data_IF_543282592900
#
_entry.id   IF_543282592900
#
_cell.length_a   1.000
_cell.length_b   1.000
_cell.length_c   1.000
_cell.angle_alpha   90.00
_cell.angle_beta   90.00
_cell.angle_gamma   90.00
#
_symmetry.space_group_name_H-M   'P 1'
#
loop_
_entity.id
_entity.type
_entity.pdbx_description
1 polymer ?
#
# COMPACT_ATOMS: atom_id res chain seq x y z
N UNK A 1 21.12 -9.25 9.33
CA UNK A 1 20.63 -8.09 8.21
C UNK A 1 19.58 -7.30 9.01
N UNK A 2 19.71 -6.07 8.59
CA UNK A 2 17.92 -5.08 9.37
C UNK A 2 17.15 -5.08 8.70
N UNK A 3 15.67 -5.21 9.27
CA UNK A 3 14.96 -5.10 8.56
C UNK A 3 14.37 -4.00 7.76
N UNK A 4 14.19 -3.87 6.74
CA UNK A 4 13.87 -2.66 6.10
C UNK A 4 12.70 -1.67 6.01
N UNK A 5 11.63 -0.80 5.82
CA UNK A 5 10.23 -0.84 5.55
C UNK A 5 10.27 -0.03 3.96
N UNK A 6 9.82 -0.68 3.33
CA UNK A 6 8.92 0.01 1.74
C UNK A 6 7.72 0.71 1.90
N UNK A 7 7.60 1.99 1.45
CA UNK A 7 6.50 2.51 1.28
C UNK A 7 6.34 2.26 -0.29
N UNK A 8 4.95 1.43 -0.52
CA UNK A 8 4.92 0.84 -1.75
C UNK A 8 3.81 1.98 -2.47
N UNK A 9 3.75 2.32 -3.55
CA UNK A 9 3.30 3.89 -4.20
C UNK A 9 2.01 2.95 -5.15
N UNK A 10 1.07 3.78 -5.28
CA UNK A 10 0.14 2.80 -6.30
C UNK A 10 0.32 2.19 -7.69
N UNK A 11 1.50 3.14 -8.15
CA UNK A 11 1.89 2.88 -9.85
C UNK A 11 2.71 1.49 -9.68
N UNK A 12 3.13 1.45 -8.55
CA UNK A 12 3.77 0.02 -8.45
C UNK A 12 2.86 -1.27 -8.88
N UNK A 13 1.96 -0.76 -7.71
CA UNK A 13 1.18 -1.74 -7.79
C UNK A 13 0.09 -2.12 -9.13
N UNK A 14 0.03 -1.24 -9.57
CA UNK A 14 -0.78 -1.02 -11.17
C UNK A 14 -0.11 -1.73 -12.13
N UNK A 15 1.06 -1.69 -12.28
CA UNK A 15 2.06 -2.24 -13.16
C UNK A 15 2.34 -3.43 -12.72
N UNK A 16 2.37 -4.00 -11.22
CA UNK A 16 3.13 -5.51 -11.20
C UNK A 16 2.14 -5.38 -9.92
N UNK A 17 0.86 -6.23 -9.50
CA UNK A 17 0.19 -6.43 -8.68
C UNK A 17 0.50 -7.32 -7.71
N UNK A 18 1.56 -8.55 -7.86
CA UNK A 18 2.56 -9.08 -7.40
C UNK A 18 3.66 -8.20 -6.50
N UNK A 19 4.16 -7.16 -6.73
CA UNK A 19 5.47 -6.58 -6.55
C UNK A 19 5.02 -6.46 -4.80
N UNK A 20 4.11 -6.53 -4.01
CA UNK A 20 4.56 -6.70 -2.54
C UNK A 20 5.07 -8.02 -2.14
N UNK A 21 5.28 -9.14 -2.81
CA UNK A 21 5.73 -10.34 -2.61
C UNK A 21 7.15 -9.94 -2.34
N UNK A 22 7.99 -9.26 -3.33
CA UNK A 22 9.36 -9.16 -3.52
C UNK A 22 10.20 -9.09 -2.31
N UNK A 23 9.47 -8.49 -1.50
CA UNK A 23 10.19 -7.71 -0.33
C UNK A 23 10.43 -8.62 0.82
N UNK A 24 10.92 -10.08 0.95
CA UNK A 24 11.36 -11.12 1.62
C UNK A 24 11.96 -10.78 2.84
N UNK A 25 11.22 -10.66 3.96
CA UNK A 25 12.10 -10.49 5.30
C UNK A 25 11.77 -9.06 5.73
N UNK A 26 10.89 -8.40 5.15
CA UNK A 26 10.93 -7.04 4.93
C UNK A 26 9.61 -5.99 5.44
N UNK A 27 9.24 -4.41 6.18
CA UNK A 27 8.27 -4.26 6.43
C UNK A 27 7.71 -3.55 4.62
N UNK A 28 6.35 -3.92 4.29
CA UNK A 28 5.68 -3.21 3.04
C UNK A 28 4.44 -2.01 4.04
N UNK A 29 4.51 -1.41 3.57
CA UNK A 29 3.56 -0.16 4.21
C UNK A 29 2.62 -0.15 2.61
N UNK A 30 1.52 0.25 2.55
CA UNK A 30 0.63 0.76 1.51
C UNK A 30 -0.01 2.08 2.30
N UNK A 31 0.28 3.35 1.98
CA UNK A 31 -0.32 4.46 2.44
C UNK A 31 -1.93 4.05 1.84
N UNK A 32 -3.32 4.72 2.84
CA UNK A 32 -4.56 4.59 3.05
C UNK A 32 -5.17 5.49 1.56
N UNK A 33 -4.19 6.35 1.17
CA UNK A 33 -4.43 6.77 -0.73
C UNK A 33 -4.28 6.23 -1.29
N UNK A 34 -3.09 5.47 -1.51
CA UNK A 34 -2.75 4.28 -2.51
C UNK A 34 -4.03 3.42 -2.66
N UNK A 35 -4.99 3.02 -1.79
CA UNK A 35 -6.01 2.08 -1.25
C UNK A 35 -7.46 3.11 -2.49
N UNK A 36 -7.62 4.27 -1.92
CA UNK A 36 -8.32 5.15 -2.50
C UNK A 36 -8.14 4.81 -4.15
N UNK A 37 -6.89 5.46 -4.61
CA UNK A 37 -6.56 5.63 -5.92
C UNK A 37 -7.05 4.42 -6.52
N UNK A 38 -6.79 3.00 -6.36
CA UNK A 38 -7.19 1.61 -6.45
C UNK A 38 -8.50 1.88 -6.74
N UNK A 39 -9.00 1.71 -6.02
CA UNK A 39 -10.13 2.14 -5.61
C UNK A 39 -11.06 2.66 -6.95
N UNK A 40 -10.50 3.99 -7.48
CA UNK A 40 -11.02 4.67 -8.73
C UNK A 40 -10.53 3.82 -9.73
N UNK A 41 -9.62 3.16 -9.68
CA UNK A 41 -8.76 2.71 -11.33
C UNK A 41 -9.46 1.39 -11.16
N UNK A 42 -9.91 0.13 -10.26
CA UNK A 42 -10.65 -0.33 -10.63
C UNK A 42 -11.65 -0.87 -11.48
N UNK A 43 -12.25 0.69 -11.80
CA UNK A 43 -13.68 0.57 -12.79
C UNK A 43 -13.24 0.29 -14.32
N UNK A 44 -11.46 0.63 -14.51
CA UNK A 44 -11.33 0.59 -15.51
C UNK A 44 -11.12 -0.90 -16.11
N UNK A 45 -11.75 -1.29 -17.55
CA UNK A 45 -11.84 -2.17 -18.05
C UNK A 45 -10.29 -2.90 -18.57
N UNK A 46 -9.20 -2.20 -19.16
CA UNK A 46 -8.07 -2.53 -19.05
C UNK A 46 -7.54 -3.53 -17.88
N UNK A 47 -6.01 -3.23 -18.33
CA UNK A 47 -5.01 -3.76 -17.34
C UNK A 47 -4.63 -3.80 -16.32
N UNK A 48 -4.51 -1.92 -16.06
CA UNK A 48 -4.46 -1.17 -14.86
C UNK A 48 -5.87 -1.47 -13.90
N UNK A 49 -6.66 -1.88 -14.66
CA UNK A 49 -8.37 -1.96 -14.12
C UNK A 49 -8.08 -3.38 -13.34
N UNK A 50 -7.42 -4.11 -13.86
CA UNK A 50 -7.53 -5.89 -13.79
C UNK A 50 -6.24 -5.83 -12.85
N UNK A 51 -5.16 -5.40 -12.62
CA UNK A 51 -3.89 -5.10 -11.68
C UNK A 51 -4.80 -4.34 -10.22
N UNK A 52 -5.77 -3.65 -10.44
CA UNK A 52 -6.06 -3.07 -8.95
C UNK A 52 -7.19 -3.79 -8.75
N UNK A 53 -7.77 -4.35 -9.43
CA UNK A 53 -8.64 -5.25 -8.78
C UNK A 53 -8.22 -6.95 -8.10
N UNK A 54 -7.15 -7.09 -8.61
CA UNK A 54 -6.05 -7.84 -8.31
C UNK A 54 -5.56 -7.82 -6.50
N UNK A 55 -4.92 -6.90 -6.66
CA UNK A 55 -4.62 -6.36 -5.26
C UNK A 55 -5.51 -6.07 -4.38
N UNK A 56 -6.62 -5.47 -4.61
CA UNK A 56 -7.92 -5.30 -3.80
C UNK A 56 -8.35 -5.91 -3.22
N UNK A 57 -8.26 -6.98 -4.08
CA UNK A 57 -8.77 -8.58 -3.85
C UNK A 57 -8.31 -9.56 -2.68
N UNK A 58 -6.78 -8.72 -2.90
CA UNK A 58 -5.28 -9.45 -1.82
C UNK A 58 -5.87 -9.01 -0.31
N UNK A 59 -5.86 -7.39 -0.51
CA UNK A 59 -5.86 -6.97 0.51
C UNK A 59 -7.55 -7.41 1.20
N UNK A 60 -8.66 -7.51 0.73
CA UNK A 60 -9.62 -7.71 1.33
C UNK A 60 -9.36 -9.28 2.26
N UNK A 61 -8.75 -10.26 1.14
CA UNK A 61 -8.65 -11.55 1.79
C UNK A 61 -7.71 -11.30 3.03
N UNK A 62 -6.55 -10.49 3.09
CA UNK A 62 -5.84 -10.47 4.54
C UNK A 62 -6.69 -9.52 5.61
N UNK A 63 -7.99 -8.90 5.31
CA UNK A 63 -8.50 -7.95 6.29
C UNK A 63 -9.87 -9.04 6.93
N UNK A 64 -10.32 -10.46 5.67
CA UNK A 64 -10.57 -11.42 6.60
C UNK A 64 -9.90 -12.01 7.82
N UNK A 65 -8.79 -12.07 6.81
CA UNK A 65 -7.78 -12.88 8.02
C UNK A 65 -7.71 -12.57 9.66
N UNK A 66 -7.57 -11.03 9.84
CA UNK A 66 -6.94 -10.30 10.52
C UNK A 66 -8.23 -9.33 11.21
N UNK A 67 -9.61 -10.08 10.96
CA UNK A 67 -10.40 -9.60 11.25
C UNK A 67 -10.46 -8.12 11.73
N UNK A 68 -10.10 -7.21 10.57
CA UNK A 68 -10.34 -5.95 9.96
C UNK A 68 -9.02 -5.23 10.68
N UNK A 69 -7.86 -6.09 11.01
CA UNK A 69 -6.53 -4.78 11.44
C UNK A 69 -5.37 -5.09 10.82
N UNK A 70 -5.23 -4.23 9.91
CA UNK A 70 -4.14 -4.11 8.98
C UNK A 70 -3.31 -3.37 9.44
N UNK A 71 -3.48 -2.70 10.66
CA UNK A 71 -2.43 -0.85 11.14
C UNK A 71 -2.05 -1.37 11.60
N UNK A 72 -1.61 -2.50 12.82
CA UNK A 72 -0.91 -3.29 13.47
C UNK A 72 0.26 -4.17 13.18
N UNK A 73 -0.83 -4.66 11.14
CA UNK A 73 0.16 -5.40 10.46
C UNK A 73 0.04 -6.69 10.11
N UNK A 74 -0.12 -7.39 9.46
CA UNK A 74 -0.15 -8.85 9.30
C UNK A 74 0.96 -9.59 8.58
N UNK A 75 1.54 -10.35 9.17
CA UNK A 75 2.20 -11.33 8.49
C UNK A 75 2.10 -11.98 7.31
N UNK A 76 2.59 -11.81 5.85
CA UNK A 76 2.40 -12.64 4.89
C UNK A 76 3.07 -13.49 4.53
N UNK A 77 3.59 -13.84 2.94
CA UNK A 77 4.46 -14.94 2.70
C UNK A 77 5.83 -14.63 3.14
N UNK A 78 6.81 -15.67 3.12
CA UNK A 78 8.49 -15.10 3.38
C UNK A 78 8.67 -13.88 3.88
N UNK A 79 8.03 -14.08 5.41
CA UNK A 79 7.91 -13.31 6.57
C UNK A 79 8.23 -11.72 6.15
N UNK A 80 7.13 -11.39 5.00
CA UNK A 80 6.92 -9.83 4.70
C UNK A 80 5.76 -9.51 5.95
N UNK A 81 5.60 -8.38 6.44
CA UNK A 81 4.78 -7.20 7.69
C UNK A 81 4.10 -6.47 6.60
N UNK A 82 3.03 -7.18 6.00
CA UNK A 82 2.13 -6.22 5.55
C UNK A 82 1.26 -5.00 6.59
N UNK A 83 1.65 -4.02 6.30
CA UNK A 83 0.49 -2.77 6.85
C UNK A 83 -0.05 -1.65 5.85
N UNK A 84 -0.86 -0.96 6.76
CA UNK A 84 -1.77 -0.23 5.74
C UNK A 84 -1.56 1.13 6.65
N UNK A 85 -0.72 1.78 6.36
CA UNK A 85 -0.37 3.49 6.75
C UNK A 85 -1.59 4.27 6.83
N UNK A 86 -2.51 4.90 7.76
CA UNK A 86 -3.28 6.33 7.88
C UNK A 86 -2.40 7.19 7.91
N UNK A 87 -2.44 8.19 6.84
CA UNK A 87 -2.04 9.04 7.09
C UNK A 87 -2.48 10.24 8.16
N UNK A 88 -2.08 10.21 9.09
CA UNK A 88 -2.86 11.45 10.23
C UNK A 88 -2.33 12.61 9.49
N UNK A 89 -3.66 13.46 8.99
CA UNK A 89 -3.37 15.02 8.54
C UNK A 89 -2.68 15.90 9.60
N UNK A 90 -1.22 15.92 9.35
CA UNK A 90 -0.37 16.70 9.88
C UNK A 90 -0.98 17.95 10.63
N UNK A 91 -1.33 17.90 11.78
CA UNK A 91 -1.68 19.38 12.55
C UNK A 91 -0.79 19.96 12.77
N UNK A 92 -0.09 20.69 11.94
CA UNK A 92 1.34 21.33 12.26
C UNK A 92 2.56 21.11 11.47
N UNK A 93 2.26 22.17 10.19
CA UNK A 93 3.56 23.00 10.62
C UNK A 93 2.68 24.13 9.32
N UNK A 94 2.67 25.01 9.81
CA UNK A 94 2.96 26.50 9.07
C UNK A 94 4.26 26.68 8.73
N UNK A 95 5.40 25.71 8.85
CA UNK A 95 6.83 26.15 8.21
C UNK A 95 6.88 25.13 7.73
N UNK A 96 6.38 24.43 6.03
CA UNK A 96 6.92 24.06 5.35
C UNK A 96 7.05 24.85 4.07
N UNK A 97 8.15 25.28 3.52
CA UNK A 97 8.58 26.16 2.88
C UNK A 97 8.78 25.28 1.58
N UNK A 98 7.81 24.63 0.55
CA UNK A 98 7.99 24.07 -0.45
C UNK A 98 7.24 24.36 -1.51
N UNK A 99 7.88 25.25 -1.83
CA UNK A 99 7.67 26.16 -3.35
C UNK A 99 8.23 24.98 -4.06
N UNK A 100 7.83 23.77 -4.40
CA UNK A 100 8.22 22.69 -5.51
C UNK A 100 8.32 23.23 -6.97
N UNK A 101 8.49 24.44 -7.09
CA UNK A 101 9.08 25.30 -8.35
C UNK A 101 10.53 25.97 -8.30
N UNK A 102 10.98 24.71 -9.49
CA UNK A 102 12.40 25.40 -9.93
C UNK A 102 11.88 24.82 -11.36
#
# INVERSE_FOLDING_TARGET
MSRKTFIIDTNVVLHDPDAIFNFEGNDVVIPLTVIEELDRMKRLSDELGRNARQVIRFMDSLKEREHGDLHNGIEIENGIMFKILIESQFSGSKDFPLSLDK
#
